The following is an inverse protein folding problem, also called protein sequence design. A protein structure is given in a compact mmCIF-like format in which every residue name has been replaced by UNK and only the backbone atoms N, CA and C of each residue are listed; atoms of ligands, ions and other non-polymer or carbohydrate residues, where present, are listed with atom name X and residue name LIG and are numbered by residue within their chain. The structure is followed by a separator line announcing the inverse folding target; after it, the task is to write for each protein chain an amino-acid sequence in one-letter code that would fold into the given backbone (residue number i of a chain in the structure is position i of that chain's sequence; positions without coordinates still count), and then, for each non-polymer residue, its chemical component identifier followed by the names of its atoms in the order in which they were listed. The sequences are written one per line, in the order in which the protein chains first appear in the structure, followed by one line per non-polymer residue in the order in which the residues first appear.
data_IF_583242723028
#
_entry.id   IF_583242723028
#
_cell.length_a   1.000
_cell.length_b   1.000
_cell.length_c   1.000
_cell.angle_alpha   90.00
_cell.angle_beta   90.00
_cell.angle_gamma   90.00
#
_symmetry.space_group_name_H-M   'P 1'
#
loop_
_entity.id
_entity.type
_entity.pdbx_description
1 polymer ?
#
# COMPACT_ATOMS: atom_id res chain seq x y z
N UNK A 1 -24.37 -22.06 17.83
CA UNK A 1 -22.85 -22.20 17.48
C UNK A 1 -23.06 -21.82 16.09
N UNK A 2 -22.88 -20.58 15.68
CA UNK A 2 -22.91 -21.09 13.92
C UNK A 2 -21.39 -21.26 13.41
N UNK A 3 -21.64 -22.09 12.66
CA UNK A 3 -20.30 -22.48 11.83
C UNK A 3 -20.28 -21.74 10.71
N UNK A 4 -18.76 -21.21 10.86
CA UNK A 4 -18.50 -20.08 9.36
C UNK A 4 -17.81 -21.27 8.54
N UNK A 5 -18.19 -21.35 7.99
CA UNK A 5 -17.76 -22.15 6.60
C UNK A 5 -16.77 -21.67 5.82
N UNK A 6 -15.55 -22.68 5.84
CA UNK A 6 -14.30 -22.31 5.10
C UNK A 6 -14.42 -21.88 3.70
N UNK A 7 -13.54 -20.51 3.93
CA UNK A 7 -13.42 -19.64 2.59
C UNK A 7 -12.31 -20.37 1.75
N UNK A 8 -12.78 -21.40 1.10
CA UNK A 8 -11.20 -21.52 -0.01
C UNK A 8 -10.67 -20.22 -0.82
N UNK A 9 -9.63 -19.91 -1.21
CA UNK A 9 -9.10 -19.69 -2.10
C UNK A 9 -8.88 -19.70 -3.88
N UNK A 10 -9.12 -19.47 -4.42
CA UNK A 10 -8.81 -19.61 -5.97
C UNK A 10 -7.90 -20.06 -6.36
N UNK A 11 -7.73 -21.24 -7.00
CA UNK A 11 -6.42 -22.26 -7.74
C UNK A 11 -5.82 -21.30 -8.93
N UNK A 12 -6.54 -20.08 -9.10
CA UNK A 12 -5.87 -18.80 -9.89
C UNK A 12 -5.14 -17.94 -9.63
N UNK A 13 -4.77 -18.47 -7.97
CA UNK A 13 -4.03 -17.39 -6.85
C UNK A 13 -2.53 -18.26 -6.31
N UNK A 14 -2.82 -19.56 -6.62
CA UNK A 14 -1.94 -20.49 -6.17
C UNK A 14 -0.18 -20.25 -6.31
N UNK A 15 -0.08 -19.06 -7.67
CA UNK A 15 1.19 -18.64 -7.81
C UNK A 15 1.63 -17.57 -7.41
N UNK A 16 0.67 -16.77 -7.12
CA UNK A 16 0.70 -14.94 -6.73
C UNK A 16 1.27 -15.31 -5.49
N UNK A 17 2.56 -14.31 -5.74
CA UNK A 17 3.13 -14.09 -4.66
C UNK A 17 3.62 -12.49 -4.58
N UNK A 18 3.46 -11.53 -3.88
CA UNK A 18 3.59 -9.96 -3.60
C UNK A 18 3.99 -9.87 -2.14
N UNK A 19 5.74 -9.74 -2.12
CA UNK A 19 6.21 -10.44 -1.27
C UNK A 19 6.90 -9.27 -0.02
N UNK A 20 6.34 -8.10 -1.36
CA UNK A 20 6.66 -6.81 -0.57
C UNK A 20 5.85 -6.39 0.95
N UNK A 21 5.14 -6.77 1.54
CA UNK A 21 4.19 -6.83 2.63
C UNK A 21 4.83 -8.76 3.45
N UNK A 22 5.03 -8.97 3.03
CA UNK A 22 5.50 -10.71 3.71
C UNK A 22 5.91 -10.52 4.86
N UNK A 23 6.34 -11.83 5.33
CA UNK A 23 7.34 -11.60 6.38
C UNK A 23 8.33 -10.74 6.55
N UNK A 24 9.27 -10.07 5.71
CA UNK A 24 10.11 -9.41 6.10
C UNK A 24 9.91 -8.14 6.79
N UNK A 25 8.40 -7.54 6.31
CA UNK A 25 8.18 -6.41 5.99
C UNK A 25 7.44 -6.30 7.92
N UNK A 26 6.51 -7.38 8.16
CA UNK A 26 6.37 -7.82 9.21
C UNK A 26 7.45 -7.86 10.57
N UNK A 27 8.46 -8.72 10.10
CA UNK A 27 9.95 -8.43 10.91
C UNK A 27 10.32 -6.89 11.05
N UNK A 28 10.35 -5.90 10.28
CA UNK A 28 10.68 -4.71 10.27
C UNK A 28 9.97 -4.17 10.88
N UNK A 29 8.72 -4.07 10.88
CA UNK A 29 7.50 -3.25 11.64
C UNK A 29 7.76 -3.57 13.11
N UNK A 30 8.12 -4.85 13.63
CA UNK A 30 8.13 -5.33 15.09
C UNK A 30 9.80 -4.90 15.35
N UNK A 31 10.84 -4.56 14.58
CA UNK A 31 12.16 -4.05 15.27
C UNK A 31 11.84 -2.45 15.24
N UNK A 32 11.07 -1.92 14.40
CA UNK A 32 10.78 -0.30 14.76
C UNK A 32 9.67 -0.32 16.01
N UNK A 33 8.65 -0.80 16.42
CA UNK A 33 7.72 -1.38 17.61
C UNK A 33 8.84 -1.25 18.97
N UNK A 34 9.65 -2.19 18.63
CA UNK A 34 10.75 -2.44 19.69
C UNK A 34 11.42 -1.33 20.15
N UNK A 35 11.33 -0.11 18.53
CA UNK A 35 12.50 1.40 18.95
C UNK A 35 13.91 1.43 18.05
N UNK A 36 14.10 0.59 17.28
CA UNK A 36 15.29 0.19 16.53
C UNK A 36 14.72 1.30 15.26
N UNK A 37 15.69 1.53 15.18
CA UNK A 37 15.36 2.43 13.84
C UNK A 37 16.02 1.38 12.62
N UNK A 38 14.89 1.34 11.67
CA UNK A 38 14.94 0.67 10.58
C UNK A 38 14.76 1.24 9.33
N UNK A 39 16.08 1.61 7.94
CA UNK A 39 15.97 2.02 6.98
C UNK A 39 14.96 1.43 6.12
N UNK A 40 14.08 1.69 5.64
CA UNK A 40 12.86 1.58 4.99
C UNK A 40 13.62 1.34 3.45
N UNK A 41 14.08 0.81 2.44
CA UNK A 41 14.79 0.95 1.07
C UNK A 41 13.75 -0.09 0.09
N UNK A 42 13.05 -0.83 0.34
CA UNK A 42 12.25 -1.61 -0.19
C UNK A 42 10.91 -1.13 -0.89
N UNK A 43 10.47 0.06 -0.33
CA UNK A 43 8.95 0.87 -0.96
C UNK A 43 10.00 2.09 -1.63
N UNK A 44 9.41 2.38 -2.78
CA UNK A 44 9.37 3.31 -3.78
C UNK A 44 8.26 4.58 -3.65
N UNK A 45 8.09 4.58 -1.98
CA UNK A 45 6.86 5.49 -1.18
C UNK A 45 7.97 6.90 -1.26
N UNK A 46 7.45 8.21 -2.63
CA UNK A 46 8.19 9.06 -2.39
C UNK A 46 7.47 10.47 -1.19
N UNK A 47 6.71 9.72 -0.43
CA UNK A 47 6.17 10.94 0.56
C UNK A 47 6.89 10.36 1.63
N UNK A 48 7.53 9.07 2.21
CA UNK A 48 7.99 8.53 2.92
C UNK A 48 9.78 9.32 3.16
N UNK A 49 10.07 9.87 2.09
CA UNK A 49 11.28 10.39 1.50
C UNK A 49 11.34 11.84 1.52
N UNK A 50 10.21 12.89 1.72
CA UNK A 50 9.93 13.92 1.23
C UNK A 50 9.67 14.45 0.11
N UNK A 51 9.12 13.58 -0.90
CA UNK A 51 9.01 14.20 -2.44
C UNK A 51 7.90 14.25 -2.61
N UNK A 52 7.25 15.79 -2.34
CA UNK A 52 6.33 16.23 -2.71
C UNK A 52 6.04 15.95 -3.92
N UNK A 53 4.41 15.99 -4.45
CA UNK A 53 3.96 16.15 -5.80
C UNK A 53 4.49 17.72 -6.24
N UNK A 54 4.60 18.27 -7.79
CA UNK A 54 4.88 19.14 -8.05
C UNK A 54 3.38 20.02 -7.75
N UNK A 55 3.09 21.30 -7.58
CA UNK A 55 2.70 22.25 -7.54
C UNK A 55 1.41 22.03 -8.30
N UNK A 56 1.73 22.50 -10.21
CA UNK A 56 0.82 22.30 -10.85
C UNK A 56 0.36 20.86 -10.64
N UNK A 57 0.45 19.94 -10.58
CA UNK A 57 0.01 18.61 -10.74
C UNK A 57 -1.30 18.93 -9.37
N UNK A 58 -0.74 19.12 -8.45
CA UNK A 58 -1.86 19.18 -7.35
C UNK A 58 -3.40 20.35 -7.82
N UNK A 59 -2.93 21.07 -8.22
CA UNK A 59 -3.25 22.57 -8.92
C UNK A 59 -4.58 21.73 -9.95
N UNK A 60 -4.00 20.97 -11.00
CA UNK A 60 -4.70 20.68 -12.19
C UNK A 60 -5.84 19.33 -11.57
N UNK A 61 -5.13 18.59 -10.33
CA UNK A 61 -6.42 17.91 -9.83
C UNK A 61 -7.05 18.68 -9.00
N UNK A 62 -7.23 19.29 -8.12
CA UNK A 62 -7.99 20.27 -7.76
C UNK A 62 -9.30 20.81 -8.58
N UNK A 63 -8.18 21.65 -9.53
CA UNK A 63 -9.34 22.02 -10.52
C UNK A 63 -10.17 21.28 -11.43
N UNK A 64 -10.37 20.34 -11.57
CA UNK A 64 -10.71 19.36 -11.81
C UNK A 64 -11.41 18.30 -11.51
N UNK A 65 -11.84 18.09 -10.42
CA UNK A 65 -12.18 17.02 -9.19
C UNK A 65 -13.80 17.19 -9.24
N UNK A 66 -14.11 18.35 -9.39
CA UNK A 66 -15.53 18.39 -9.19
C UNK A 66 -16.20 17.76 -10.65
N UNK A 67 -15.55 17.87 -12.17
CA UNK A 67 -15.75 16.99 -13.54
C UNK A 67 -14.93 15.42 -13.40
N UNK A 68 -14.70 15.16 -12.35
CA UNK A 68 -14.30 14.12 -12.68
C UNK A 68 -15.05 13.14 -12.23
N UNK A 69 -16.16 12.73 -11.50
CA UNK A 69 -16.67 12.12 -11.01
C UNK A 69 -17.85 10.73 -11.90
N UNK A 70 -17.99 11.36 -13.28
CA UNK A 70 -18.56 10.31 -13.92
C UNK A 70 -17.90 9.72 -15.22
N UNK A 71 -18.46 8.76 -15.71
CA UNK A 71 -17.81 8.06 -16.71
C UNK A 71 -18.67 9.25 -17.86
N UNK A 72 -18.02 9.62 -19.38
CA UNK A 72 -18.74 10.08 -20.50
C UNK A 72 -19.02 9.08 -21.09
#
# INVERSE_FOLDING_TARGET
MTVHADIRTSPKLSGLSYSLRGPLAAQAERMRAAGEDVLALNLGDPAAYGLAPAPEVVRAVRDNLERACGYS
#
